data_IF_900843316984
#
_entry.id   IF_900843316984
#
_cell.length_a   1.000
_cell.length_b   1.000
_cell.length_c   1.000
_cell.angle_alpha   90.00
_cell.angle_beta   90.00
_cell.angle_gamma   90.00
#
_symmetry.space_group_name_H-M   'P 1'
#
loop_
_entity.id
_entity.type
_entity.pdbx_description
1 polymer ?
#
# COMPACT_ATOMS: atom_id res chain seq x y z
N UNK A 1 1.80 12.61 4.56
CA UNK A 1 2.12 13.65 3.23
C UNK A 1 3.64 12.93 2.31
N UNK A 2 3.25 12.13 1.47
CA UNK A 2 4.80 11.54 0.52
C UNK A 2 5.22 12.35 -0.16
N UNK A 3 6.29 13.07 0.00
CA UNK A 3 7.30 14.05 -0.92
C UNK A 3 7.43 14.05 -2.15
N UNK A 4 6.78 12.99 -2.86
CA UNK A 4 6.64 12.92 -4.17
C UNK A 4 5.33 12.03 -4.83
N UNK A 5 5.29 11.74 -6.08
CA UNK A 5 4.24 11.24 -6.91
C UNK A 5 4.84 9.34 -6.35
N UNK A 6 6.26 9.64 -6.74
CA UNK A 6 6.83 8.05 -6.41
C UNK A 6 6.41 7.29 -5.02
N UNK A 7 6.91 8.46 -3.83
CA UNK A 7 7.08 8.00 -2.25
C UNK A 7 5.56 7.72 -2.10
N UNK A 8 4.24 8.21 -2.53
CA UNK A 8 2.87 7.63 -2.64
C UNK A 8 2.88 6.82 -3.09
N UNK A 9 3.19 6.27 -4.33
CA UNK A 9 2.90 4.73 -4.81
C UNK A 9 3.74 3.60 -4.18
N UNK A 10 4.91 4.11 -3.85
CA UNK A 10 5.65 3.38 -2.83
C UNK A 10 5.07 2.75 -1.67
N UNK A 11 4.48 3.96 -1.13
CA UNK A 11 3.82 3.60 0.46
C UNK A 11 2.89 2.62 0.35
N UNK A 12 2.20 2.90 -0.94
CA UNK A 12 0.84 2.19 -1.24
C UNK A 12 1.08 0.99 -1.44
N UNK A 13 2.34 0.82 -2.40
CA UNK A 13 2.72 -0.85 -3.13
C UNK A 13 3.26 -1.49 -1.57
N UNK A 14 3.64 -0.93 -0.72
CA UNK A 14 4.19 -1.24 0.26
C UNK A 14 3.32 -1.81 1.39
N UNK A 15 2.15 -1.21 1.67
CA UNK A 15 1.21 -1.55 2.45
C UNK A 15 -0.04 -2.10 2.08
N UNK A 16 -0.20 -2.64 0.35
CA UNK A 16 -1.72 -2.84 0.08
C UNK A 16 -1.02 -4.02 -0.95
N UNK A 17 0.23 -4.28 -1.16
CA UNK A 17 1.06 -4.68 -2.49
C UNK A 17 0.95 -4.18 -3.97
N UNK A 18 1.12 -4.83 -4.95
CA UNK A 18 1.34 -3.76 -6.03
C UNK A 18 -0.26 -3.68 -6.54
N UNK A 19 -0.19 -2.60 -7.49
CA UNK A 19 -1.74 -2.74 -7.77
C UNK A 19 -1.82 -4.12 -9.25
N UNK A 20 -2.94 -4.58 -9.51
CA UNK A 20 -3.30 -5.54 -10.80
C UNK A 20 -2.44 -4.99 -11.48
N UNK A 21 -1.81 -6.29 -12.73
CA UNK A 21 -0.36 -6.03 -13.68
C UNK A 21 -1.83 -5.56 -14.94
N UNK A 22 -3.05 -5.78 -14.54
CA UNK A 22 -4.04 -5.08 -16.37
C UNK A 22 -4.04 -3.20 -15.75
N UNK A 23 -4.07 -2.61 -14.19
CA UNK A 23 -3.97 -1.83 -13.91
C UNK A 23 -2.68 -0.97 -13.97
N UNK A 24 -1.60 -1.99 -14.07
CA UNK A 24 -0.27 -1.72 -14.27
C UNK A 24 -0.06 -1.47 -16.02
N UNK A 25 -0.68 -2.54 -16.21
CA UNK A 25 -0.05 -2.17 -18.07
C UNK A 25 -0.98 -1.01 -18.92
N UNK A 26 -2.17 -1.03 -18.22
CA UNK A 26 -3.28 0.20 -18.85
C UNK A 26 -2.95 1.41 -18.44
N UNK A 27 -1.90 1.79 -16.82
CA UNK A 27 -1.89 2.92 -16.91
C UNK A 27 -0.20 3.49 -17.61
N UNK A 28 -0.75 4.77 -17.73
CA UNK A 28 0.17 5.65 -18.64
C UNK A 28 1.63 6.39 -17.92
N UNK A 29 1.08 6.38 -16.36
CA UNK A 29 2.33 6.85 -16.00
C UNK A 29 2.66 5.36 -15.60
N UNK A 30 2.33 4.39 -15.51
CA UNK A 30 3.02 3.21 -14.69
C UNK A 30 4.54 3.24 -15.48
N UNK A 31 5.08 3.34 -16.14
CA UNK A 31 6.95 3.13 -16.42
C UNK A 31 7.28 4.52 -16.15
N UNK A 32 7.16 5.44 -15.24
CA UNK A 32 7.70 6.15 -14.26
C UNK A 32 8.15 5.67 -13.23
N UNK A 33 7.07 4.59 -12.47
CA UNK A 33 7.15 4.33 -11.39
C UNK A 33 7.48 2.53 -11.13
N UNK A 34 7.32 1.97 -11.81
CA UNK A 34 7.69 0.56 -12.38
C UNK A 34 8.33 0.32 -13.78
N UNK A 35 9.27 -0.60 -13.18
CA UNK A 35 10.18 -1.77 -14.21
C UNK A 35 9.03 -2.96 -14.35
N UNK A 36 9.55 -3.36 -15.97
CA UNK A 36 8.76 -4.39 -16.64
C UNK A 36 10.05 -4.92 -16.80
N UNK A 37 10.50 -6.05 -16.60
CA UNK A 37 11.59 -6.84 -16.61
C UNK A 37 12.07 -7.65 -17.79
N UNK A 38 12.52 -7.12 -18.82
CA UNK A 38 12.02 -7.71 -20.05
C UNK A 38 12.64 -8.99 -20.77
N UNK A 39 13.57 -9.56 -19.77
CA UNK A 39 14.32 -10.60 -20.12
C UNK A 39 13.73 -11.94 -19.12
N UNK A 40 12.22 -11.62 -18.43
CA UNK A 40 11.78 -12.92 -17.89
C UNK A 40 10.80 -13.25 -18.09
N UNK A 41 10.76 -14.72 -18.44
CA UNK A 41 9.99 -15.54 -19.52
C UNK A 41 8.30 -14.87 -18.94
N UNK A 42 8.49 -14.18 -17.61
CA UNK A 42 6.91 -14.01 -17.08
C UNK A 42 7.21 -12.03 -16.73
N UNK A 43 7.42 -11.36 -18.00
CA UNK A 43 7.63 -9.73 -17.30
C UNK A 43 6.53 -9.15 -16.42
N UNK A 44 6.85 -9.50 -15.16
CA UNK A 44 5.95 -8.69 -14.12
C UNK A 44 6.90 -7.36 -13.75
N UNK A 45 5.42 -6.55 -13.52
CA UNK A 45 6.01 -5.38 -13.12
C UNK A 45 6.50 -5.52 -11.86
N UNK A 46 7.47 -4.40 -11.38
CA UNK A 46 8.18 -4.44 -10.37
C UNK A 46 8.05 -2.97 -10.06
N UNK A 47 7.99 -1.99 -8.65
CA UNK A 47 8.55 -1.24 -8.78
C UNK A 47 9.67 -0.67 -8.44
N UNK A 48 10.18 0.41 -9.19
CA UNK A 48 11.92 0.78 -9.31
C UNK A 48 12.33 1.50 -7.83
N UNK A 49 13.25 0.94 -8.11
CA UNK A 49 14.01 1.75 -6.49
C UNK A 49 13.91 2.76 -6.19
N UNK A 50 14.03 3.57 -5.19
CA UNK A 50 14.13 4.45 -4.55
C UNK A 50 15.64 5.45 -5.19
N UNK A 51 17.00 4.80 -5.34
CA UNK A 51 17.93 4.64 -6.31
C UNK A 51 17.84 4.86 -8.33
N UNK A 52 17.24 4.29 -8.77
CA UNK A 52 16.78 4.19 -9.97
C UNK A 52 15.66 5.48 -10.04
N UNK A 53 14.90 5.63 -9.22
CA UNK A 53 13.81 6.44 -9.46
C UNK A 53 14.39 8.39 -9.67
N UNK A 54 15.85 8.40 -8.44
CA UNK A 54 16.67 9.34 -8.16
C UNK A 54 17.17 9.47 -9.23
N UNK A 55 18.05 8.51 -9.73
CA UNK A 55 18.96 8.68 -10.72
C UNK A 55 18.12 9.02 -12.28
N UNK A 56 16.57 8.54 -12.73
CA UNK A 56 16.17 8.94 -13.72
C UNK A 56 15.37 10.50 -13.68
N UNK A 57 14.88 11.23 -12.14
CA UNK A 57 14.31 12.31 -12.01
C UNK A 57 14.99 13.53 -11.08
N UNK A 58 15.86 12.72 -10.60
CA UNK A 58 16.95 13.95 -9.88
C UNK A 58 16.03 13.81 -7.95
N UNK A 59 14.64 13.17 -8.09
CA UNK A 59 13.82 13.60 -7.02
C UNK A 59 14.39 12.66 -5.97
N UNK A 60 15.13 13.31 -4.22
CA UNK A 60 15.20 12.51 -3.17
C UNK A 60 14.46 12.00 -2.52
N UNK A 61 13.88 10.40 -2.46
CA UNK A 61 12.85 9.97 -2.12
C UNK A 61 13.49 10.33 -0.07
N UNK A 62 11.89 10.50 -0.15
CA UNK A 62 12.49 10.62 1.54
C UNK A 62 10.97 10.09 2.49
N UNK A 63 11.54 9.24 3.20
CA UNK A 63 10.50 8.44 4.19
C UNK A 63 9.71 9.59 4.98
N UNK A 64 8.66 9.94 5.20
CA UNK A 64 8.02 10.99 5.87
C UNK A 64 6.76 10.34 6.94
N UNK A 65 6.55 8.94 6.59
CA UNK A 65 5.71 7.83 7.28
C UNK A 65 5.83 7.85 8.85
N UNK A 66 5.54 8.05 10.01
CA UNK A 66 5.01 8.23 11.54
C UNK A 66 5.26 6.40 11.46
N UNK A 67 4.72 5.52 10.79
CA UNK A 67 4.13 4.15 11.18
C UNK A 67 4.57 3.52 9.52
N UNK A 68 5.63 2.23 9.83
CA UNK A 68 5.79 1.52 8.17
C UNK A 68 4.94 0.64 8.64
N UNK A 69 3.94 0.20 7.90
CA UNK A 69 2.77 -1.06 8.22
C UNK A 69 3.05 -2.16 6.70
N UNK A 70 3.31 -3.62 6.78
CA UNK A 70 3.71 -4.16 5.98
C UNK A 70 2.17 -5.08 5.57
N UNK A 71 1.25 -4.51 5.96
CA UNK A 71 -0.37 -4.79 5.37
C UNK A 71 -1.24 -4.15 6.40
N UNK A 72 -2.33 -3.50 5.47
CA UNK A 72 -3.44 -2.80 6.53
C UNK A 72 -4.03 -4.12 7.64
N UNK A 73 -3.75 -5.36 8.01
CA UNK A 73 -4.00 -5.68 8.92
C UNK A 73 -3.03 -6.01 10.03
N UNK A 74 -1.76 -5.29 9.53
CA UNK A 74 -1.01 -4.55 10.57
C UNK A 74 -1.49 -3.33 11.80
N UNK A 75 -2.04 -2.37 10.89
CA UNK A 75 -3.09 -1.54 11.75
C UNK A 75 -3.82 -1.98 12.58
N UNK A 76 -4.59 -3.80 12.38
CA UNK A 76 -5.33 -3.57 13.52
C UNK A 76 -5.03 -3.80 15.02
N UNK A 77 -3.73 -4.62 15.05
CA UNK A 77 -2.65 -4.65 16.07
C UNK A 77 -2.44 -3.65 16.64
N UNK A 78 -2.16 -2.05 16.23
CA UNK A 78 -1.79 -1.29 16.78
C UNK A 78 -2.26 -0.36 17.73
N UNK A 79 -1.79 0.06 18.89
CA UNK A 79 -2.51 0.54 19.82
C UNK A 79 -3.70 -0.16 20.64
N UNK A 80 -3.78 -1.29 20.77
CA UNK A 80 -4.59 -2.15 21.54
C UNK A 80 -4.18 -2.14 22.43
N UNK A 81 -5.82 -1.04 23.61
CA UNK A 81 -5.24 -0.96 24.75
C UNK A 81 -5.39 -2.07 25.85
N UNK A 82 -4.46 -2.47 26.63
CA UNK A 82 -4.43 -3.47 27.23
C UNK A 82 -5.29 -3.68 28.30
N UNK A 83 -6.15 -2.97 28.52
CA UNK A 83 -6.77 -2.69 29.77
C UNK A 83 -8.70 -2.87 29.90
N UNK A 84 -8.77 -3.92 29.04
CA UNK A 84 -9.98 -3.94 28.55
C UNK A 84 -10.05 -5.36 28.72
N UNK A 85 -10.93 -6.08 29.69
CA UNK A 85 -11.30 -7.53 30.25
C UNK A 85 -12.33 -8.27 29.62
N UNK A 86 -12.35 -9.59 29.63
CA UNK A 86 -13.68 -10.33 28.93
C UNK A 86 -14.33 -9.80 27.81
N UNK A 87 -15.72 -9.12 27.93
CA UNK A 87 -16.36 -9.18 26.97
C UNK A 87 -16.40 -7.98 25.91
N UNK A 88 -15.93 -6.77 26.55
CA UNK A 88 -15.12 -5.67 26.09
C UNK A 88 -14.06 -6.05 24.92
N UNK A 89 -13.06 -6.88 25.34
CA UNK A 89 -12.05 -7.39 24.40
C UNK A 89 -12.38 -8.03 23.30
N UNK A 90 -13.47 -8.80 23.28
CA UNK A 90 -13.84 -9.16 22.05
C UNK A 90 -14.83 -8.80 21.74
N UNK A 91 -15.75 -7.79 22.04
CA UNK A 91 -16.67 -6.36 21.35
C UNK A 91 -15.19 -5.58 20.65
N UNK A 92 -14.09 -4.87 21.52
CA UNK A 92 -13.44 -4.39 20.68
C UNK A 92 -12.38 -5.19 19.25
N UNK A 93 -12.04 -6.06 19.58
CA UNK A 93 -11.60 -6.88 18.11
C UNK A 93 -12.30 -7.03 17.08
N UNK A 94 -14.21 -7.17 17.43
CA UNK A 94 -15.09 -7.35 16.46
C UNK A 94 -15.42 -5.89 15.83
N UNK A 95 -15.53 -5.24 16.66
CA UNK A 95 -15.46 -3.71 16.09
C UNK A 95 -14.30 -3.42 15.39
N UNK A 96 -12.80 -3.40 16.00
CA UNK A 96 -11.81 -3.30 14.83
C UNK A 96 -11.86 -4.10 13.46
N UNK A 97 -12.60 -5.55 13.63
CA UNK A 97 -11.81 -6.28 12.53
C UNK A 97 -13.03 -5.52 11.39
N UNK A 98 -13.86 -5.07 11.87
CA UNK A 98 -14.77 -4.75 10.94
C UNK A 98 -14.75 -3.44 10.41
N UNK A 99 -14.02 -2.27 10.95
CA UNK A 99 -13.70 -1.29 10.73
C UNK A 99 -11.95 -1.66 9.83
N UNK A 100 -11.07 -2.38 10.25
CA UNK A 100 -10.10 -2.76 9.27
C UNK A 100 -10.82 -3.20 7.71
N UNK A 101 -11.99 -4.05 7.84
CA UNK A 101 -12.35 -4.44 6.59
C UNK A 101 -13.05 -3.23 5.97
N UNK A 102 -13.56 -2.80 6.30
CA UNK A 102 -14.50 -1.17 5.90
C UNK A 102 -13.26 -0.37 5.11
N UNK A 103 -11.99 -0.36 6.16
CA UNK A 103 -10.93 0.69 5.48
C UNK A 103 -10.44 -0.17 4.32
N UNK A 104 -10.02 -1.63 4.30
CA UNK A 104 -9.71 -2.11 3.34
C UNK A 104 -10.28 -2.39 1.65
N UNK A 105 -11.99 -2.39 1.98
CA UNK A 105 -12.89 -2.35 0.84
C UNK A 105 -12.50 -0.62 0.66
N UNK A 106 -12.57 0.41 1.08
CA UNK A 106 -12.85 2.32 0.86
C UNK A 106 -11.24 2.30 0.02
N UNK A 107 -10.18 1.59 0.54
CA UNK A 107 -8.49 1.93 0.26
C UNK A 107 -8.77 1.01 -1.04
N UNK A 108 -8.86 0.08 -1.56
CA UNK A 108 -8.95 -0.66 -2.15
C UNK A 108 -8.92 -0.15 -3.37
N UNK A 109 -7.46 -0.74 -4.04
CA UNK A 109 -6.27 -0.15 -5.34
C UNK A 109 -7.74 -0.06 -6.79
N UNK A 110 -8.16 -0.97 -6.94
CA UNK A 110 -9.27 -1.36 -8.05
C UNK A 110 -10.37 -0.89 -7.68
N UNK A 111 -10.81 0.51 -8.62
CA UNK A 111 -12.16 1.61 -8.40
C UNK A 111 -13.43 0.45 -8.96
N UNK A 112 -13.57 -0.78 -9.49
CA UNK A 112 -14.48 -1.72 -9.40
C UNK A 112 -14.96 -2.21 -8.24
N UNK A 113 -13.79 -2.38 -7.29
CA UNK A 113 -14.27 -3.09 -6.05
C UNK A 113 -14.54 -2.03 -5.46
N UNK A 114 -14.69 -0.72 -5.21
CA UNK A 114 -14.93 0.21 -3.63
C UNK A 114 -16.07 0.07 -3.96
N UNK A 115 -16.44 0.21 -2.59
CA UNK A 115 -18.00 0.32 -1.94
C UNK A 115 -18.27 1.88 -2.52
N UNK A 116 -19.23 1.29 -3.10
CA UNK A 116 -20.03 2.67 -3.55
C UNK A 116 -21.34 3.09 -2.93
#
# INVERSE_FOLDING_TARGET
PGASEYDQIRYISQTQGLPAEYLLSAGTKTTRFFNRDPDSTYPLWRLKTAEDHEGETGIKSKEARKYIFNCLDDMAQVNMTSDLEGSDMLAEKADRREFIDLLTKMLTIDADKTLT
#
